data_IF_774187580336
#
_entry.id   IF_774187580336
#
_cell.length_a   1.000
_cell.length_b   1.000
_cell.length_c   1.000
_cell.angle_alpha   90.00
_cell.angle_beta   90.00
_cell.angle_gamma   90.00
#
_symmetry.space_group_name_H-M   'P 1'
#
loop_
_entity.id
_entity.type
_entity.pdbx_description
1 polymer ?
#
# COMPACT_ATOMS: atom_id res chain seq x y z
N UNK A 1 -16.43 -28.01 -11.44
CA UNK A 1 -14.81 -27.57 -11.48
C UNK A 1 -14.15 -27.01 -10.00
N UNK A 2 -14.26 -27.81 -9.08
CA UNK A 2 -13.83 -27.97 -8.03
C UNK A 2 -12.82 -28.99 -7.52
N UNK A 3 -12.24 -29.16 -8.17
CA UNK A 3 -11.52 -30.80 -8.11
C UNK A 3 -9.88 -30.31 -7.57
N UNK A 4 -9.09 -29.35 -6.98
CA UNK A 4 -7.85 -29.09 -6.86
C UNK A 4 -7.93 -28.32 -5.73
N UNK A 5 -8.27 -28.55 -4.25
CA UNK A 5 -7.49 -28.10 -2.96
C UNK A 5 -6.16 -27.78 -2.46
N UNK A 6 -5.56 -28.05 -3.63
CA UNK A 6 -3.90 -28.36 -3.87
C UNK A 6 -3.49 -26.80 -3.75
N UNK A 7 -3.87 -26.15 -4.43
CA UNK A 7 -3.59 -24.74 -4.93
C UNK A 7 -3.21 -23.56 -3.69
N UNK A 8 -2.16 -22.88 -3.79
CA UNK A 8 -1.45 -22.33 -2.94
C UNK A 8 -1.08 -20.92 -3.76
N UNK A 9 -1.25 -19.56 -2.86
CA UNK A 9 -1.17 -18.35 -3.50
C UNK A 9 0.15 -17.36 -2.94
N UNK A 10 1.00 -17.15 -3.33
CA UNK A 10 1.77 -16.74 -2.45
C UNK A 10 2.04 -15.18 -3.19
N UNK A 11 2.36 -13.99 -2.18
CA UNK A 11 2.47 -12.69 -2.53
C UNK A 11 3.82 -12.15 -1.98
N UNK A 12 4.62 -11.92 -3.24
CA UNK A 12 5.66 -11.02 -3.50
C UNK A 12 5.86 -9.41 -3.64
N UNK A 13 6.03 -8.52 -2.94
CA UNK A 13 6.32 -7.20 -2.47
C UNK A 13 7.56 -6.61 -3.09
N UNK A 14 8.12 -5.78 -3.86
CA UNK A 14 9.24 -4.92 -3.58
C UNK A 14 8.73 -3.57 -3.92
N UNK A 15 9.87 -2.84 -3.59
CA UNK A 15 9.70 -1.23 -3.04
C UNK A 15 11.13 -0.65 -3.98
N UNK A 16 10.59 0.21 -4.80
CA UNK A 16 11.16 1.01 -5.62
C UNK A 16 11.29 2.35 -4.98
N UNK A 17 12.57 3.37 -5.13
CA UNK A 17 12.72 4.76 -4.25
C UNK A 17 11.98 5.66 -5.54
N UNK A 18 10.83 6.26 -4.46
CA UNK A 18 9.98 7.25 -5.94
C UNK A 18 10.88 8.07 -6.88
N UNK A 19 9.39 8.39 -7.99
CA UNK A 19 9.77 8.58 -9.10
C UNK A 19 10.53 7.76 -10.03
N UNK A 20 11.08 6.57 -9.63
CA UNK A 20 11.42 5.24 -10.24
C UNK A 20 10.41 3.90 -10.42
N UNK A 21 9.59 4.40 -11.72
CA UNK A 21 8.38 3.28 -11.87
C UNK A 21 9.18 2.67 -13.19
N UNK A 22 8.94 0.94 -12.50
CA UNK A 22 9.76 0.07 -13.68
C UNK A 22 8.85 0.33 -14.96
N UNK A 23 9.27 -0.52 -15.88
CA UNK A 23 8.30 -0.10 -16.93
C UNK A 23 8.34 -2.14 -17.43
N UNK A 24 7.31 -2.82 -18.38
CA UNK A 24 6.97 -3.39 -18.31
C UNK A 24 7.44 -4.50 -18.44
N UNK A 25 8.74 -3.88 -19.05
CA UNK A 25 10.24 -5.31 -19.04
C UNK A 25 10.60 -5.67 -17.77
N UNK A 26 10.98 -4.40 -16.59
CA UNK A 26 11.65 -4.39 -15.84
C UNK A 26 10.81 -5.22 -14.45
N UNK A 27 9.29 -5.24 -15.03
CA UNK A 27 8.50 -6.30 -14.24
C UNK A 27 8.47 -7.22 -14.16
N UNK A 28 8.54 -7.62 -15.67
CA UNK A 28 8.60 -8.89 -16.15
C UNK A 28 10.10 -9.82 -15.66
N UNK A 29 10.61 -9.34 -16.11
CA UNK A 29 12.26 -9.78 -15.55
C UNK A 29 12.31 -9.99 -13.78
N UNK A 30 11.90 -9.13 -12.97
CA UNK A 30 11.50 -9.07 -11.63
C UNK A 30 10.52 -10.33 -11.50
N UNK A 31 9.72 -10.37 -12.11
CA UNK A 31 8.79 -11.77 -11.84
C UNK A 31 9.26 -12.85 -12.29
N UNK A 32 10.02 -13.18 -13.08
CA UNK A 32 10.61 -14.15 -13.84
C UNK A 32 12.03 -14.28 -12.27
N UNK A 33 12.49 -12.90 -11.59
CA UNK A 33 13.32 -13.50 -10.32
C UNK A 33 12.93 -14.17 -9.26
N UNK A 34 12.15 -13.61 -8.63
CA UNK A 34 11.32 -13.64 -7.72
C UNK A 34 10.67 -15.57 -7.58
N UNK A 35 10.29 -15.73 -9.45
CA UNK A 35 9.72 -16.82 -8.98
C UNK A 35 11.54 -17.89 -9.03
N UNK A 36 12.18 -17.90 -9.83
CA UNK A 36 13.60 -18.57 -9.85
C UNK A 36 14.18 -18.24 -8.10
N UNK A 37 13.98 -17.57 -7.58
CA UNK A 37 14.63 -17.39 -6.05
C UNK A 37 13.75 -18.38 -5.39
N UNK A 38 12.23 -18.18 -5.09
CA UNK A 38 11.63 -19.03 -4.53
C UNK A 38 11.45 -20.40 -4.90
N UNK A 39 12.15 -21.17 -6.01
CA UNK A 39 12.62 -22.14 -6.66
C UNK A 39 13.27 -22.80 -6.02
N UNK A 40 14.57 -22.00 -6.50
CA UNK A 40 15.68 -22.21 -5.31
C UNK A 40 15.49 -22.30 -3.96
N UNK A 41 15.12 -21.58 -3.53
CA UNK A 41 14.83 -21.91 -1.93
C UNK A 41 14.06 -23.22 -1.63
N UNK A 42 13.45 -24.05 -2.57
CA UNK A 42 12.71 -25.33 -2.33
C UNK A 42 11.04 -24.66 -1.73
N UNK A 43 10.88 -23.53 -1.66
CA UNK A 43 9.30 -23.05 -0.99
C UNK A 43 8.10 -23.53 -2.01
N UNK A 44 8.18 -22.92 -3.18
CA UNK A 44 7.50 -23.60 -4.55
C UNK A 44 7.89 -24.14 -5.29
N UNK A 45 6.69 -25.33 -6.24
CA UNK A 45 7.21 -25.91 -7.50
C UNK A 45 7.00 -25.14 -9.15
N UNK A 46 6.30 -25.42 -9.96
CA UNK A 46 5.12 -25.15 -10.78
C UNK A 46 4.44 -23.92 -10.19
N UNK A 47 4.81 -22.92 -11.12
CA UNK A 47 4.01 -21.94 -10.89
C UNK A 47 3.02 -21.90 -12.18
N UNK A 48 1.44 -21.91 -12.18
CA UNK A 48 0.61 -22.20 -12.82
C UNK A 48 0.18 -20.73 -13.47
N UNK A 49 0.66 -19.84 -12.71
CA UNK A 49 0.11 -18.05 -12.91
C UNK A 49 0.79 -17.11 -12.28
N UNK A 50 1.09 -15.74 -12.68
CA UNK A 50 1.77 -15.15 -12.22
C UNK A 50 1.56 -14.05 -12.39
N UNK A 51 0.83 -12.70 -11.94
CA UNK A 51 0.74 -10.94 -12.34
C UNK A 51 1.17 -10.83 -11.14
N UNK A 52 1.24 -9.50 -12.03
CA UNK A 52 2.34 -8.12 -11.12
C UNK A 52 1.61 -7.07 -10.89
N UNK A 53 1.20 -6.54 -10.47
CA UNK A 53 0.37 -5.04 -10.00
C UNK A 53 1.53 -4.34 -9.67
N UNK A 54 1.59 -2.53 -9.99
CA UNK A 54 1.74 -1.70 -9.59
C UNK A 54 0.93 -0.70 -8.85
N UNK A 55 1.67 -0.27 -7.43
CA UNK A 55 0.89 0.46 -6.80
C UNK A 55 2.05 1.92 -6.71
N UNK A 56 1.44 3.00 -6.87
CA UNK A 56 2.37 4.51 -7.36
C UNK A 56 2.50 4.82 -5.99
N UNK A 57 1.63 4.80 -5.02
CA UNK A 57 2.31 4.99 -3.33
C UNK A 57 1.99 4.13 -2.35
N UNK A 58 2.71 3.27 -2.20
CA UNK A 58 2.58 2.64 -1.18
C UNK A 58 3.16 2.34 -0.18
N UNK A 59 4.15 3.19 0.18
CA UNK A 59 4.66 3.40 1.68
C UNK A 59 4.53 5.28 1.78
N UNK A 60 4.04 5.45 3.50
CA UNK A 60 4.42 6.61 3.32
C UNK A 60 5.88 6.53 4.42
N UNK A 61 6.68 7.44 3.67
CA UNK A 61 8.11 8.17 4.14
C UNK A 61 7.79 9.55 4.37
N UNK A 62 9.12 10.10 5.31
CA UNK A 62 9.78 11.41 5.36
C UNK A 62 10.81 11.25 5.55
N UNK A 63 11.86 12.16 5.04
CA UNK A 63 13.35 12.63 5.20
C UNK A 63 13.00 12.60 6.56
N UNK A 64 14.07 12.15 7.25
CA UNK A 64 14.45 12.58 8.55
C UNK A 64 14.77 14.26 8.88
N UNK A 65 13.63 14.58 9.89
CA UNK A 65 13.58 15.77 10.66
C UNK A 65 12.81 16.56 9.59
N UNK A 66 11.95 16.11 8.84
CA UNK A 66 10.98 17.00 7.49
C UNK A 66 9.64 16.95 8.48
N UNK A 67 9.52 18.49 8.76
CA UNK A 67 8.44 18.88 8.97
C UNK A 67 7.03 19.15 7.69
N UNK A 68 7.49 18.91 6.68
CA UNK A 68 5.78 19.31 5.57
C UNK A 68 4.39 18.69 5.99
N UNK A 69 4.96 17.36 6.52
CA UNK A 69 3.44 16.39 7.04
C UNK A 69 2.68 17.48 7.94
N UNK A 70 3.60 18.03 8.65
CA UNK A 70 2.76 18.81 10.22
C UNK A 70 1.91 19.96 9.55
N UNK A 71 3.07 20.48 8.63
CA UNK A 71 2.73 21.94 8.06
C UNK A 71 1.54 21.69 7.09
N UNK A 72 1.54 20.61 6.36
CA UNK A 72 0.24 20.37 5.56
C UNK A 72 -1.08 20.46 6.44
N UNK A 73 -0.88 19.14 7.47
CA UNK A 73 -2.11 19.28 8.07
C UNK A 73 -2.89 20.17 8.54
N UNK A 74 -2.00 21.28 9.25
CA UNK A 74 -2.53 22.04 10.10
C UNK A 74 -2.76 22.82 8.91
N UNK A 75 -3.00 23.83 7.40
CA UNK A 75 -3.06 24.07 6.66
C UNK A 75 -4.65 23.75 6.35
N UNK A 76 -4.69 22.08 6.29
CA UNK A 76 -6.02 21.79 5.83
C UNK A 76 -6.85 21.90 7.21
N UNK A 77 -6.68 21.65 8.50
CA UNK A 77 -7.41 21.80 9.67
C UNK A 77 -7.69 23.28 9.51
N UNK A 78 -7.01 24.51 9.48
CA UNK A 78 -7.12 25.85 9.57
C UNK A 78 -8.30 25.98 8.01
N UNK A 79 -8.53 25.27 7.34
CA UNK A 79 -9.88 25.23 6.36
C UNK A 79 -10.71 24.72 6.74
N UNK A 80 -10.62 23.74 7.87
CA UNK A 80 -12.24 23.14 8.25
C UNK A 80 -12.21 21.42 6.95
N UNK A 81 -10.92 21.62 6.81
CA UNK A 81 -10.44 20.05 6.10
C UNK A 81 -9.69 18.82 7.23
N UNK A 82 -10.66 18.13 7.03
CA UNK A 82 -10.23 16.52 8.82
C UNK A 82 -9.49 15.65 7.35
N UNK A 83 -8.09 15.58 6.70
CA UNK A 83 -7.64 14.17 6.01
C UNK A 83 -8.01 13.20 6.85
N UNK A 84 -8.04 11.76 6.63
CA UNK A 84 -8.22 10.82 7.31
C UNK A 84 -7.35 9.44 6.56
N UNK A 85 -6.99 8.56 6.95
CA UNK A 85 -6.19 7.36 6.80
C UNK A 85 -4.49 7.37 6.27
N UNK A 86 -4.56 6.45 5.60
CA UNK A 86 -3.30 6.22 5.53
C UNK A 86 -2.06 7.43 4.71
N UNK A 87 -3.09 7.24 3.28
CA UNK A 87 -2.36 8.45 2.57
C UNK A 87 -2.49 10.01 3.00
N UNK A 88 -3.92 10.28 3.50
CA UNK A 88 -4.73 11.84 3.65
C UNK A 88 -3.67 12.29 4.89
N UNK A 89 -3.62 11.26 5.74
CA UNK A 89 -2.59 11.53 7.10
C UNK A 89 -1.23 11.36 6.73
N UNK A 90 -0.48 10.82 5.89
CA UNK A 90 0.86 10.64 5.12
C UNK A 90 1.16 10.00 7.27
N UNK A 91 0.85 8.76 7.10
CA UNK A 91 1.17 7.87 8.68
C UNK A 91 1.01 6.20 8.34
N UNK A 92 1.95 5.72 8.55
CA UNK A 92 2.09 4.03 8.82
C UNK A 92 0.90 3.76 9.11
N UNK A 93 -0.08 3.33 8.51
CA UNK A 93 -1.43 2.19 9.47
C UNK A 93 -2.18 1.16 8.85
N UNK A 94 -2.39 0.54 9.73
CA UNK A 94 -3.17 -0.90 8.80
C UNK A 94 -4.88 -0.33 8.73
N UNK A 95 -5.20 -1.19 8.17
CA UNK A 95 -6.88 -0.96 7.27
C UNK A 95 -7.66 -0.90 8.44
N UNK A 96 -7.70 -1.91 9.49
CA UNK A 96 -8.36 -1.34 10.70
C UNK A 96 -8.32 0.17 11.28
N UNK A 97 -7.12 0.70 11.44
CA UNK A 97 -6.85 1.84 11.92
C UNK A 97 -7.43 3.12 10.97
N UNK A 98 -7.61 2.93 9.54
CA UNK A 98 -7.57 3.44 8.85
C UNK A 98 -9.11 3.78 9.00
N UNK A 99 -10.22 2.82 8.65
CA UNK A 99 -11.29 2.51 8.81
C UNK A 99 -12.00 3.25 9.96
N UNK A 100 -11.60 3.18 11.30
CA UNK A 100 -11.63 3.55 12.47
C UNK A 100 -11.81 5.08 12.55
N UNK A 101 -10.45 5.96 11.96
CA UNK A 101 -10.10 6.86 11.80
C UNK A 101 -10.99 7.82 10.73
N UNK A 102 -11.98 7.09 9.57
CA UNK A 102 -12.57 7.98 9.25
C UNK A 102 -14.01 7.91 9.63
N UNK A 103 -14.41 6.44 10.85
CA UNK A 103 -15.26 6.70 11.33
C UNK A 103 -15.87 7.45 12.65
N UNK A 104 -14.59 8.30 13.08
CA UNK A 104 -14.70 8.89 14.46
C UNK A 104 -14.66 10.11 13.79
N UNK A 105 -13.65 10.55 12.77
CA UNK A 105 -13.63 11.87 12.06
C UNK A 105 -15.42 12.13 11.95
N UNK A 106 -16.13 11.48 10.63
CA UNK A 106 -17.79 11.15 10.64
C UNK A 106 -18.32 10.93 11.69
N UNK A 107 -18.15 10.60 12.88
CA UNK A 107 -19.10 10.54 14.07
C UNK A 107 -19.07 12.49 14.53
N UNK A 108 -18.17 13.02 14.41
CA UNK A 108 -17.85 14.38 15.27
C UNK A 108 -18.27 15.14 14.57
N UNK A 109 -18.44 15.12 12.88
CA UNK A 109 -18.90 16.49 12.15
C UNK A 109 -20.52 15.68 11.63
N UNK A 110 -20.44 14.93 11.76
CA UNK A 110 -22.13 14.07 12.26
C UNK A 110 -23.01 14.63 12.39
N UNK A 111 -22.62 14.79 13.58
CA UNK A 111 -23.71 15.91 14.52
C UNK A 111 -23.79 17.34 14.20
N UNK A 112 -23.06 17.61 13.25
CA UNK A 112 -22.92 19.48 13.60
C UNK A 112 -23.55 19.74 11.88
N UNK A 113 -24.17 18.71 11.35
CA UNK A 113 -24.96 19.63 10.53
C UNK A 113 -26.76 18.68 10.75
N UNK A 114 -27.16 19.50 11.57
CA UNK A 114 -28.37 19.69 11.97
C UNK A 114 -28.39 20.60 12.45
#
# INVERSE_FOLDING_TARGET
>A
ARERIDRVSIYVERAYPGGQRPNDTEVDEYRQTAIAELQNWGWIGEVEVADATWIEVAYTWSRPGSRWREKALKVLEEHDIYPVGRYARWVFQGIADSIRDGLMVGRIFGYSWR
#
